data_IF_477580321406
#
_entry.id   IF_477580321406
#
_cell.length_a   1.000
_cell.length_b   1.000
_cell.length_c   1.000
_cell.angle_alpha   90.00
_cell.angle_beta   90.00
_cell.angle_gamma   90.00
#
_symmetry.space_group_name_H-M   'P 1'
#
loop_
_entity.id
_entity.type
_entity.pdbx_description
1 polymer ?
#
# COMPACT_ATOMS: atom_id res chain seq x y z
N UNK A 1 16.83 -9.03 2.80
CA UNK A 1 15.76 -7.98 2.13
C UNK A 1 16.21 -6.85 1.86
N UNK A 2 15.61 -6.87 0.88
CA UNK A 2 15.88 -5.56 0.15
C UNK A 2 14.58 -4.41 0.60
N UNK A 3 14.61 -3.01 1.38
CA UNK A 3 13.79 -2.35 2.02
C UNK A 3 13.53 -0.71 0.81
N UNK A 4 12.64 -0.36 0.22
CA UNK A 4 12.16 0.94 -0.14
C UNK A 4 11.51 1.33 0.26
N UNK A 5 11.09 2.96 0.72
CA UNK A 5 10.08 3.72 1.04
C UNK A 5 9.79 4.85 0.02
N UNK A 6 8.96 5.09 -0.59
CA UNK A 6 8.37 6.04 -1.08
C UNK A 6 7.21 6.91 -0.72
N UNK A 7 7.44 8.16 -0.82
CA UNK A 7 6.42 9.62 -0.28
C UNK A 7 5.73 9.19 -2.01
N UNK A 8 4.04 9.26 -2.02
CA UNK A 8 3.69 9.59 -3.27
C UNK A 8 2.55 10.36 -3.11
N UNK A 9 2.18 11.24 -4.25
CA UNK A 9 0.87 12.40 -3.54
C UNK A 9 -0.48 11.49 -3.62
N UNK A 10 -1.36 11.71 -3.15
CA UNK A 10 -2.76 12.02 -3.29
C UNK A 10 -3.94 12.39 -4.12
N UNK A 11 -3.77 12.27 -5.20
CA UNK A 11 -4.81 13.03 -5.98
C UNK A 11 -4.76 14.59 -5.22
N UNK A 12 -3.69 15.58 -4.88
CA UNK A 12 -3.40 16.45 -4.20
C UNK A 12 -4.46 17.13 -2.45
N UNK A 13 -4.83 15.26 -2.08
CA UNK A 13 -5.37 15.42 -0.95
C UNK A 13 -3.95 15.53 0.06
N UNK A 14 -3.02 15.29 0.07
CA UNK A 14 -1.48 14.92 0.47
C UNK A 14 -0.88 13.98 0.23
N UNK A 15 0.07 13.08 0.60
CA UNK A 15 0.99 12.26 0.11
C UNK A 15 0.76 10.92 1.20
N UNK A 16 1.04 10.30 0.68
CA UNK A 16 0.59 8.31 1.30
C UNK A 16 2.39 7.73 1.14
N UNK A 17 2.76 7.08 2.25
CA UNK A 17 3.91 6.25 2.08
C UNK A 17 3.16 4.83 1.18
N UNK A 18 4.42 4.24 0.66
CA UNK A 18 4.13 2.93 0.14
C UNK A 18 6.00 2.24 0.51
N UNK A 19 5.70 1.43 1.12
CA UNK A 19 7.08 0.44 1.54
C UNK A 19 7.07 -0.83 0.67
N UNK A 20 8.17 -0.53 -0.02
CA UNK A 20 8.42 -2.03 -1.15
C UNK A 20 9.32 -3.02 -0.29
N UNK A 21 9.25 -4.06 -0.28
CA UNK A 21 10.16 -5.18 0.27
C UNK A 21 10.77 -6.09 -0.92
N UNK A 22 11.70 -6.80 -0.76
CA UNK A 22 12.44 -7.33 -2.04
C UNK A 22 12.83 -6.76 -3.22
N UNK A 23 13.49 -7.50 -4.03
CA UNK A 23 14.00 -7.09 -5.49
C UNK A 23 13.28 -7.37 -6.84
N UNK A 24 12.43 -9.24 -6.36
CA UNK A 24 12.55 -9.33 -7.91
C UNK A 24 11.10 -10.70 -7.05
N UNK A 25 10.56 -10.84 -7.95
CA UNK A 25 8.93 -11.77 -7.92
C UNK A 25 7.45 -11.18 -8.30
N UNK A 26 6.87 -11.69 -7.69
CA UNK A 26 4.93 -11.59 -7.87
C UNK A 26 4.74 -10.51 -7.41
N UNK A 27 4.40 -9.80 -7.40
CA UNK A 27 3.79 -8.61 -6.68
C UNK A 27 2.51 -8.90 -5.56
N UNK A 28 2.62 -8.66 -4.52
CA UNK A 28 1.61 -8.21 -3.47
C UNK A 28 1.75 -6.76 -2.81
N UNK A 29 0.54 -6.67 -3.31
CA UNK A 29 -0.14 -5.57 -2.14
C UNK A 29 -1.03 -5.98 -1.25
N UNK A 30 -0.22 -5.43 -0.32
CA UNK A 30 -0.34 -4.91 1.09
C UNK A 30 -1.35 -4.10 1.66
N UNK A 31 -3.20 -4.29 1.99
CA UNK A 31 -3.91 -3.33 2.84
C UNK A 31 -3.57 -3.29 3.64
N UNK A 32 -3.42 -2.29 4.64
CA UNK A 32 -3.30 -2.23 5.99
C UNK A 32 -4.87 -2.20 7.23
N UNK A 33 -4.29 -2.20 7.95
CA UNK A 33 -5.56 -2.54 8.80
C UNK A 33 -6.12 -1.06 8.97
N UNK A 34 -7.45 -0.81 10.04
CA UNK A 34 -8.27 0.26 9.98
C UNK A 34 -7.55 1.37 11.24
N UNK A 35 -6.88 2.28 10.64
CA UNK A 35 -6.36 3.14 10.95
C UNK A 35 -4.72 2.80 10.77
N UNK A 36 -4.59 1.82 10.28
CA UNK A 36 -2.63 1.21 9.80
C UNK A 36 -1.94 2.11 8.89
N UNK A 37 -0.74 1.97 9.22
CA UNK A 37 0.09 2.54 8.16
C UNK A 37 1.46 1.84 7.12
N UNK A 38 1.60 2.33 6.38
CA UNK A 38 2.17 1.23 5.69
C UNK A 38 3.26 0.65 6.43
N UNK A 39 4.17 0.95 7.57
CA UNK A 39 5.02 0.42 8.01
C UNK A 39 4.49 -0.36 8.86
N UNK A 40 3.14 -0.70 9.77
CA UNK A 40 2.69 -1.20 10.11
C UNK A 40 2.70 -2.97 9.93
N UNK A 41 2.66 -3.80 8.71
CA UNK A 41 2.94 -4.65 7.86
C UNK A 41 4.51 -5.18 8.57
N UNK A 42 5.44 -4.38 8.22
CA UNK A 42 6.99 -4.68 9.03
C UNK A 42 6.65 -4.85 10.94
N UNK A 43 6.34 -3.43 11.56
CA UNK A 43 6.19 -3.77 12.81
C UNK A 43 5.88 -4.52 13.48
N UNK A 44 4.41 -5.62 12.54
CA UNK A 44 3.44 -6.39 13.25
C UNK A 44 4.48 -7.76 12.53
N UNK A 45 5.94 -7.90 12.75
CA UNK A 45 6.64 -8.72 11.89
C UNK A 45 5.98 -9.27 10.52
N UNK A 46 5.31 -9.24 10.10
CA UNK A 46 4.71 -9.96 8.97
C UNK A 46 5.54 -9.90 7.58
N UNK A 47 6.54 -9.16 7.41
CA UNK A 47 7.83 -8.84 7.01
C UNK A 47 8.50 -10.39 6.88
N UNK A 48 9.05 -10.61 8.01
CA UNK A 48 9.92 -11.71 9.00
C UNK A 48 9.12 -12.91 8.66
N UNK A 49 7.89 -12.98 8.64
CA UNK A 49 6.80 -14.16 8.69
C UNK A 49 7.15 -14.52 6.87
N UNK A 50 7.41 -14.13 5.99
CA UNK A 50 7.30 -14.44 4.85
C UNK A 50 8.79 -14.11 4.22
N UNK A 51 9.88 -14.12 5.18
CA UNK A 51 11.14 -13.38 4.65
C UNK A 51 12.02 -13.87 3.65
N UNK A 52 11.39 -15.92 4.16
CA UNK A 52 11.95 -16.82 3.18
C UNK A 52 11.47 -16.30 1.37
N UNK A 53 10.43 -16.39 1.42
CA UNK A 53 9.41 -15.93 0.31
C UNK A 53 10.08 -14.73 -0.84
N UNK A 54 10.71 -13.74 0.08
CA UNK A 54 10.50 -12.39 -0.53
C UNK A 54 12.33 -12.41 -1.22
N UNK A 55 13.31 -12.82 0.10
CA UNK A 55 14.49 -13.08 -0.51
C UNK A 55 15.02 -14.15 -1.64
N UNK A 56 13.88 -15.25 -1.63
CA UNK A 56 13.93 -16.32 -2.62
C UNK A 56 13.43 -15.59 -3.63
N UNK A 57 12.68 -14.15 -4.09
CA UNK A 57 12.37 -13.91 -5.05
C UNK A 57 11.04 -13.95 -5.82
N UNK A 58 10.30 -14.82 -4.91
CA UNK A 58 8.99 -15.46 -5.12
C UNK A 58 8.35 -14.17 -5.28
N UNK A 59 8.32 -13.63 -4.17
CA UNK A 59 6.99 -12.31 -3.48
C UNK A 59 7.87 -10.87 -3.45
N UNK A 60 7.38 -10.12 -4.31
CA UNK A 60 7.81 -8.53 -4.07
C UNK A 60 6.55 -7.73 -3.46
N UNK A 61 6.95 -7.27 -2.44
CA UNK A 61 5.99 -6.66 -1.42
C UNK A 61 5.64 -5.25 -1.64
N UNK A 62 4.36 -4.58 -1.27
CA UNK A 62 4.06 -3.29 -1.78
C UNK A 62 3.12 -2.65 -0.53
N UNK A 63 3.31 -2.64 0.96
CA UNK A 63 2.87 -2.20 1.75
C UNK A 63 2.43 -0.46 1.80
N UNK A 64 1.00 -0.19 1.73
CA UNK A 64 0.41 0.86 1.74
C UNK A 64 -0.14 1.86 2.60
N UNK A 65 -0.29 3.24 2.92
CA UNK A 65 -0.97 3.57 3.89
C UNK A 65 -2.56 3.31 4.19
N UNK A 66 -3.54 3.84 5.13
CA UNK A 66 -4.82 3.85 4.59
C UNK A 66 -5.74 4.61 4.08
N UNK A 67 -4.96 5.65 4.43
CA UNK A 67 -5.91 7.09 4.51
C UNK A 67 -7.34 7.13 5.26
N UNK A 68 -7.67 6.35 6.36
CA UNK A 68 -8.52 5.80 6.65
C UNK A 68 -9.39 6.72 8.01
N UNK A 69 -8.38 7.29 8.75
CA UNK A 69 -8.81 8.69 9.22
C UNK A 69 -9.39 9.84 8.31
N UNK A 70 -9.13 9.85 6.69
CA UNK A 70 -9.45 10.97 5.65
C UNK A 70 -11.13 10.25 5.77
N UNK A 71 -11.68 9.20 5.93
CA UNK A 71 -12.30 8.02 5.29
C UNK A 71 -13.74 7.84 6.57
N UNK A 72 -13.35 6.23 6.45
CA UNK A 72 -14.44 5.55 7.31
C UNK A 72 -14.43 5.84 8.81
N UNK A 73 -12.61 6.31 9.25
CA UNK A 73 -12.56 6.64 10.43
C UNK A 73 -13.02 7.77 10.66
N UNK A 74 -13.55 8.58 9.80
CA UNK A 74 -13.61 10.26 10.40
C UNK A 74 -15.03 10.45 10.78
N UNK A 75 -14.96 9.91 11.89
CA UNK A 75 -16.61 9.39 12.46
C UNK A 75 -17.26 10.73 12.82
N UNK A 76 -16.62 11.75 12.59
CA UNK A 76 -17.63 13.19 12.70
C UNK A 76 -18.53 13.62 11.58
N UNK A 77 -18.48 12.69 10.18
CA UNK A 77 -19.06 12.93 9.37
C UNK A 77 -20.41 12.29 8.94
N UNK A 78 -20.94 12.09 8.01
CA UNK A 78 -21.96 11.40 8.22
C UNK A 78 -21.49 9.94 6.88
N UNK A 79 -21.94 9.04 7.20
CA UNK A 79 -21.73 7.54 6.75
C UNK A 79 -21.50 8.01 4.82
N UNK A 80 -22.03 8.42 4.19
CA UNK A 80 -22.26 8.58 2.92
C UNK A 80 -20.97 9.79 2.56
N UNK A 81 -21.12 10.33 3.11
CA UNK A 81 -19.63 11.63 3.40
C UNK A 81 -18.17 11.11 3.07
N UNK A 82 -18.25 9.83 4.32
CA UNK A 82 -17.09 9.27 4.04
C UNK A 82 -16.86 8.32 3.24
N UNK A 83 -18.11 7.52 2.46
CA UNK A 83 -17.96 6.73 1.50
C UNK A 83 -17.38 7.53 0.39
N UNK A 84 -18.07 8.57 0.18
CA UNK A 84 -17.95 9.47 -1.41
C UNK A 84 -16.23 10.00 -0.92
N UNK A 85 -15.47 10.29 -0.34
CA UNK A 85 -14.04 10.29 0.37
C UNK A 85 -13.09 9.49 0.19
N UNK A 86 -14.02 7.72 0.54
CA UNK A 86 -13.16 7.22 0.06
C UNK A 86 -12.89 6.89 -1.36
N UNK A 87 -13.03 7.17 -2.07
CA UNK A 87 -13.01 7.52 -3.28
C UNK A 87 -11.98 7.74 -3.91
N UNK A 88 -10.92 8.73 -3.12
CA UNK A 88 -9.64 9.24 -3.33
C UNK A 88 -8.50 8.41 -2.68
N UNK A 89 -8.89 7.57 -1.69
CA UNK A 89 -7.90 5.66 -1.83
C UNK A 89 -8.41 5.25 -2.54
N UNK A 90 -9.38 4.99 -2.98
CA UNK A 90 -9.66 3.79 -4.08
C UNK A 90 -8.83 4.07 -5.26
N UNK A 91 -8.87 5.58 -5.95
CA UNK A 91 -8.49 5.54 -6.77
C UNK A 91 -6.53 6.48 -7.08
N UNK A 92 -6.24 6.16 -5.73
CA UNK A 92 -4.73 6.34 -5.20
C UNK A 92 -4.28 4.78 -5.49
N UNK A 93 -5.12 4.12 -5.67
CA UNK A 93 -4.91 2.55 -5.48
C UNK A 93 -4.91 2.50 -7.02
N UNK A 94 -5.50 2.52 -7.69
CA UNK A 94 -6.26 2.14 -8.93
C UNK A 94 -4.97 3.10 -10.05
N UNK A 95 -5.00 4.22 -9.62
CA UNK A 95 -4.34 5.18 -10.94
C UNK A 95 -3.11 5.64 -10.48
N UNK A 96 -2.43 5.26 -9.26
CA UNK A 96 -1.08 5.37 -8.68
C UNK A 96 -0.72 4.39 -8.19
N UNK A 97 -0.88 3.74 -7.38
CA UNK A 97 -0.50 2.36 -6.77
C UNK A 97 0.10 1.29 -7.78
N UNK A 98 -1.22 0.81 -8.17
CA UNK A 98 -1.14 -0.67 -9.67
C UNK A 98 0.03 0.19 -10.67
N UNK A 99 -0.26 1.34 -11.30
CA UNK A 99 0.54 1.44 -12.58
C UNK A 99 2.44 2.22 -11.50
N UNK A 100 2.32 2.26 -10.58
CA UNK A 100 3.88 2.27 -10.00
C UNK A 100 4.34 0.71 -9.76
N UNK A 101 3.74 -0.19 -9.22
CA UNK A 101 3.66 -2.08 -8.99
C UNK A 101 4.46 -2.22 -10.54
N UNK A 102 3.46 -1.83 -11.53
CA UNK A 102 3.65 -2.61 -13.08
C UNK A 102 5.13 -2.18 -12.91
N UNK A 103 5.56 -1.03 -13.29
CA UNK A 103 6.32 -0.26 -13.86
C UNK A 103 7.39 -0.97 -13.04
N UNK A 104 7.65 -0.77 -11.85
CA UNK A 104 8.64 -1.58 -10.57
C UNK A 104 9.06 -3.40 -10.76
N UNK A 105 7.69 -3.46 -11.28
CA UNK A 105 7.35 -5.51 -11.50
C UNK A 105 7.52 -5.54 -13.02
N UNK A 106 8.03 -5.42 -13.91
CA UNK A 106 7.66 -5.68 -15.35
C UNK A 106 7.51 -6.81 -15.79
N UNK A 107 6.52 -7.98 -16.35
CA UNK A 107 6.26 -9.15 -16.26
C UNK A 107 5.42 -10.17 -15.24
N UNK A 108 5.01 -9.51 -14.44
CA UNK A 108 3.99 -10.01 -13.76
C UNK A 108 2.45 -10.68 -13.54
N UNK A 109 2.01 -10.06 -15.34
CA UNK A 109 1.60 -10.42 -16.23
C UNK A 109 1.56 -11.91 -16.27
N UNK A 110 0.30 -13.04 -15.77
CA UNK A 110 -0.01 -14.15 -16.42
C UNK A 110 -0.69 -14.09 -17.48
#
# INVERSE_FOLDING_TARGET
>A
MERVQVELDTEGVGRGTVIRYGHWGRPLLVFPSEAGRAWDFENNAMVDAIADLVDAGRVKVYAVDSFDHLTWSLNSLPTEERARRHGIYERWITDTIIPMIDRDSPGHGG
#
